data_IF_350902043585
#
_entry.id   IF_350902043585
#
_cell.length_a   1.000
_cell.length_b   1.000
_cell.length_c   1.000
_cell.angle_alpha   90.00
_cell.angle_beta   90.00
_cell.angle_gamma   90.00
#
_symmetry.space_group_name_H-M   'P 1'
#
loop_
_entity.id
_entity.type
_entity.pdbx_description
1 polymer ?
#
# COMPACT_ATOMS: atom_id res chain seq x y z
N UNK A 1 5.61 1.86 -19.07
CA UNK A 1 5.44 1.31 -17.89
C UNK A 1 4.03 1.36 -17.07
N UNK A 2 3.11 1.18 -17.10
CA UNK A 2 1.69 1.40 -16.12
C UNK A 2 2.20 2.31 -14.31
N UNK A 3 1.54 2.92 -14.27
CA UNK A 3 2.16 3.36 -12.82
C UNK A 3 0.56 3.76 -12.65
N UNK A 4 -0.28 3.54 -11.34
CA UNK A 4 -1.53 3.65 -10.92
C UNK A 4 -1.70 4.89 -10.14
N UNK A 5 -0.43 5.56 -9.46
CA UNK A 5 -0.27 6.61 -8.87
C UNK A 5 -0.06 7.95 -9.00
N UNK A 6 1.26 7.80 -10.52
CA UNK A 6 1.94 8.63 -11.48
C UNK A 6 1.11 8.66 -12.49
N UNK A 7 0.22 8.08 -12.75
CA UNK A 7 -1.12 8.66 -13.93
C UNK A 7 -2.17 9.03 -13.36
N UNK A 8 -2.48 9.27 -12.17
CA UNK A 8 -3.33 10.18 -11.42
C UNK A 8 -2.71 11.05 -10.80
N UNK A 9 -2.64 12.46 -11.22
CA UNK A 9 -2.05 13.68 -10.46
C UNK A 9 -2.82 14.27 -9.28
N UNK A 10 -4.29 13.67 -9.55
CA UNK A 10 -5.15 13.89 -8.13
C UNK A 10 -4.57 12.96 -6.71
N UNK A 11 -4.15 12.11 -6.71
CA UNK A 11 -3.68 11.66 -5.49
C UNK A 11 -2.45 12.34 -5.30
N UNK A 12 -1.58 12.88 -5.83
CA UNK A 12 -0.23 13.76 -4.77
C UNK A 12 -1.18 15.02 -4.25
N UNK A 13 -2.35 15.70 -4.56
CA UNK A 13 -2.57 16.30 -3.71
C UNK A 13 -2.92 16.46 -2.48
N UNK A 14 -3.52 15.11 -1.88
CA UNK A 14 -3.85 15.03 -0.59
C UNK A 14 -2.13 14.64 0.23
N UNK A 15 -1.17 14.65 -0.32
CA UNK A 15 0.61 14.80 0.31
C UNK A 15 0.58 15.95 0.54
N UNK A 16 0.57 16.99 -0.53
CA UNK A 16 0.32 18.41 -0.41
C UNK A 16 -0.27 19.22 0.68
N UNK A 17 -1.31 18.49 1.30
CA UNK A 17 -2.85 19.22 1.82
C UNK A 17 -1.82 19.42 3.17
N UNK A 18 -2.27 20.90 3.46
CA UNK A 18 -1.61 21.87 4.64
C UNK A 18 -1.76 20.89 5.94
N UNK A 19 -2.59 19.84 5.84
CA UNK A 19 -2.57 19.36 7.65
C UNK A 19 -1.77 18.05 7.59
N UNK A 20 -1.25 17.74 6.43
CA UNK A 20 -0.33 16.56 6.81
C UNK A 20 0.75 16.92 7.27
N UNK A 21 1.16 18.18 7.30
CA UNK A 21 2.52 17.97 8.91
C UNK A 21 2.00 18.22 10.23
N UNK A 22 0.72 18.52 10.20
CA UNK A 22 0.30 18.00 11.65
C UNK A 22 -0.04 16.34 11.77
N UNK A 23 -0.39 16.25 11.19
CA UNK A 23 -1.20 14.61 10.48
C UNK A 23 0.56 13.73 10.62
N UNK A 24 1.28 14.18 9.77
CA UNK A 24 2.96 13.45 9.75
C UNK A 24 3.29 13.34 11.53
N UNK A 25 3.49 14.89 12.42
CA UNK A 25 3.89 15.02 13.16
C UNK A 25 3.56 14.17 14.63
N UNK A 26 2.13 14.15 14.16
CA UNK A 26 1.21 13.03 15.47
C UNK A 26 1.65 11.62 14.95
N UNK A 27 1.70 11.07 13.95
CA UNK A 27 1.69 9.82 13.48
C UNK A 27 3.35 9.17 14.18
N UNK A 28 4.12 10.46 13.39
CA UNK A 28 5.62 10.41 14.12
C UNK A 28 5.78 10.21 15.24
N UNK A 29 4.99 10.80 16.70
CA UNK A 29 5.27 11.43 17.89
C UNK A 29 6.88 12.51 17.72
N UNK A 30 6.42 13.64 17.03
CA UNK A 30 7.89 14.15 17.05
C UNK A 30 8.86 13.85 16.55
N UNK A 31 8.66 12.65 15.52
CA UNK A 31 9.90 11.91 15.32
C UNK A 31 11.28 11.57 16.16
N UNK A 32 9.98 11.03 16.85
CA UNK A 32 10.86 10.30 18.63
C UNK A 32 11.36 9.26 18.14
N UNK A 33 11.12 8.29 17.01
CA UNK A 33 11.73 7.03 16.46
C UNK A 33 13.11 7.05 15.05
N UNK A 34 13.41 8.31 14.95
CA UNK A 34 14.46 8.50 13.91
C UNK A 34 15.64 7.53 14.37
N UNK A 35 15.99 7.78 15.48
CA UNK A 35 16.98 6.91 16.48
C UNK A 35 17.01 5.56 16.61
N UNK A 36 15.95 4.93 16.34
CA UNK A 36 15.30 3.27 16.85
C UNK A 36 15.32 3.09 15.51
N UNK A 37 14.93 3.16 14.31
CA UNK A 37 14.82 2.17 13.37
C UNK A 37 15.61 3.14 12.29
N UNK A 38 15.98 2.52 11.06
CA UNK A 38 16.90 2.89 10.33
C UNK A 38 15.91 3.33 9.42
N UNK A 39 14.78 3.73 9.01
CA UNK A 39 13.75 3.98 8.03
C UNK A 39 12.74 4.91 9.43
N UNK A 40 12.95 5.58 10.26
CA UNK A 40 12.08 6.28 10.57
C UNK A 40 12.28 7.81 10.26
N UNK A 41 11.20 8.67 9.93
CA UNK A 41 11.32 9.66 9.54
C UNK A 41 12.19 10.88 10.39
N UNK A 42 12.84 11.53 9.51
CA UNK A 42 13.89 12.30 10.39
C UNK A 42 12.68 13.87 10.78
N UNK A 43 11.73 14.43 9.47
CA UNK A 43 11.35 15.21 9.81
C UNK A 43 10.09 15.47 8.36
N UNK A 44 9.52 16.25 8.00
CA UNK A 44 8.32 16.26 7.71
C UNK A 44 8.66 16.09 5.82
N UNK A 45 10.01 15.98 5.48
CA UNK A 45 10.15 16.28 4.01
C UNK A 45 10.72 15.03 3.67
N UNK A 46 11.04 14.15 4.76
CA UNK A 46 11.91 12.82 4.65
C UNK A 46 10.78 11.99 5.07
N UNK A 47 9.62 12.61 5.90
CA UNK A 47 8.48 11.18 5.76
C UNK A 47 7.31 11.68 4.31
N UNK A 48 7.21 12.75 3.67
CA UNK A 48 6.73 12.89 2.46
C UNK A 48 7.19 12.16 1.44
N UNK A 49 8.51 12.36 1.35
CA UNK A 49 9.28 11.96 0.01
C UNK A 49 8.84 10.11 0.12
N UNK A 50 9.48 9.42 1.60
CA UNK A 50 8.64 7.91 2.54
C UNK A 50 7.08 7.64 1.25
N UNK A 51 6.64 8.23 1.46
CA UNK A 51 4.97 8.41 1.41
C UNK A 51 4.66 8.37 -0.58
N UNK A 52 5.65 9.64 -0.74
CA UNK A 52 5.57 9.35 -2.27
C UNK A 52 6.01 8.04 -2.85
N UNK A 53 7.43 7.64 -2.60
CA UNK A 53 8.12 6.20 -3.03
C UNK A 53 7.79 5.37 -2.43
N UNK A 54 6.95 4.86 -1.75
CA UNK A 54 6.12 3.88 -1.60
C UNK A 54 4.70 3.43 -1.99
N UNK A 55 4.27 4.80 -2.24
CA UNK A 55 2.85 4.85 -3.45
C UNK A 55 3.26 4.66 -5.01
N UNK A 56 4.08 5.47 -5.24
CA UNK A 56 5.19 5.00 -6.30
C UNK A 56 5.11 3.42 -6.77
N UNK A 57 5.84 2.36 -6.28
CA UNK A 57 5.57 1.50 -5.53
C UNK A 57 4.48 0.72 -5.77
N UNK A 58 3.56 1.51 -5.23
CA UNK A 58 1.84 0.11 -4.75
C UNK A 58 1.31 0.45 -6.40
N UNK A 59 1.62 2.19 -7.00
CA UNK A 59 1.34 2.32 -8.26
C UNK A 59 1.47 1.37 -9.59
N UNK A 60 2.88 0.74 -9.22
CA UNK A 60 3.54 0.21 -10.62
C UNK A 60 3.03 -1.64 -10.30
N UNK A 61 3.32 -1.97 -9.08
CA UNK A 61 2.71 -3.09 -8.36
C UNK A 61 1.30 -3.55 -8.97
N UNK A 62 0.26 -2.29 -8.79
CA UNK A 62 -1.22 -2.32 -9.27
C UNK A 62 -1.42 -2.28 -10.57
N UNK A 63 -0.61 -1.38 -11.27
CA UNK A 63 -0.60 -1.16 -13.25
C UNK A 63 0.38 -2.92 -13.79
N UNK A 64 1.12 -3.23 -12.92
CA UNK A 64 2.02 -4.24 -14.15
C UNK A 64 1.83 -5.28 -13.29
N UNK A 65 1.03 -5.57 -11.97
CA UNK A 65 0.90 -7.21 -11.55
C UNK A 65 -0.72 -7.14 -11.41
N UNK A 66 -0.90 -6.57 -10.68
CA UNK A 66 -2.73 -6.58 -10.30
C UNK A 66 -3.77 -6.06 -11.27
N UNK A 67 -3.56 -5.34 -11.98
CA UNK A 67 -4.63 -5.22 -12.84
C UNK A 67 -4.55 -5.92 -14.40
N UNK A 68 -3.25 -6.50 -14.78
CA UNK A 68 -3.29 -7.33 -15.74
C UNK A 68 -3.88 -9.40 -15.74
N UNK A 69 -3.64 -9.18 -13.90
CA UNK A 69 -4.41 -10.34 -13.75
C UNK A 69 -6.03 -10.53 -13.04
N UNK A 70 -6.86 -9.09 -13.05
CA UNK A 70 -7.97 -9.12 -12.62
C UNK A 70 -8.94 -10.11 -13.49
N UNK A 71 -8.56 -9.70 -14.49
CA UNK A 71 -9.90 -10.27 -15.55
C UNK A 71 -9.74 -11.83 -15.02
N UNK A 72 -8.39 -12.65 -15.25
CA UNK A 72 -8.00 -14.24 -14.99
C UNK A 72 -9.03 -14.52 -13.68
N UNK A 73 -8.78 -13.65 -13.03
CA UNK A 73 -9.07 -13.94 -11.36
C UNK A 73 -10.70 -13.82 -11.17
N UNK A 74 -11.37 -12.59 -11.91
CA UNK A 74 -13.05 -12.77 -11.93
C UNK A 74 -13.22 -14.14 -12.63
N UNK A 75 -12.75 -15.00 -13.91
CA UNK A 75 -12.82 -16.12 -14.56
C UNK A 75 -12.67 -17.35 -13.27
N UNK A 76 -11.47 -17.42 -12.75
CA UNK A 76 -10.96 -18.45 -12.07
C UNK A 76 -11.86 -18.66 -10.97
N UNK A 77 -12.14 -17.32 -10.46
CA UNK A 77 -12.61 -17.52 -8.71
C UNK A 77 -11.82 -18.29 -7.43
N UNK A 78 -11.85 -17.94 -6.11
CA UNK A 78 -11.71 -18.86 -5.18
C UNK A 78 -12.39 -20.19 -5.12
N UNK A 79 -11.69 -21.27 -5.14
CA UNK A 79 -11.99 -22.48 -4.50
C UNK A 79 -12.02 -23.16 -3.37
N UNK A 80 -13.18 -23.90 -3.16
CA UNK A 80 -13.45 -24.58 -1.61
C UNK A 80 -12.91 -26.53 -1.72
N UNK A 81 -11.54 -26.37 -1.48
CA UNK A 81 -11.08 -27.80 -1.43
C UNK A 81 -10.51 -28.15 -0.06
N UNK A 82 -11.41 -29.70 0.41
CA UNK A 82 -10.83 -30.02 1.78
C UNK A 82 -11.30 -28.96 2.89
N UNK A 83 -12.61 -27.59 2.80
CA UNK A 83 -12.51 -27.24 3.71
C UNK A 83 -10.84 -26.23 4.30
N UNK A 84 -10.67 -25.88 2.68
CA UNK A 84 -9.75 -24.73 2.58
C UNK A 84 -9.96 -23.78 1.08
N UNK A 85 -9.61 -22.52 1.45
CA UNK A 85 -9.83 -21.81 0.35
C UNK A 85 -8.65 -21.49 -0.59
N UNK A 86 -8.54 -22.10 -1.17
CA UNK A 86 -7.25 -21.87 -2.60
C UNK A 86 -7.73 -20.54 -3.52
N UNK A 87 -6.75 -19.73 -3.62
CA UNK A 87 -7.48 -18.49 -4.00
C UNK A 87 -7.05 -19.08 -5.60
N UNK A 88 -7.08 -17.87 -6.87
CA UNK A 88 -6.96 -17.94 -8.30
C UNK A 88 -5.10 -17.48 -7.96
N UNK A 89 -4.81 -18.11 -8.90
CA UNK A 89 -3.41 -17.88 -9.43
C UNK A 89 -3.50 -16.36 -9.11
N UNK A 90 -3.80 -15.94 -10.07
CA UNK A 90 -3.88 -14.08 -9.99
C UNK A 90 -3.80 -13.43 -8.39
N UNK A 91 -4.60 -13.81 -7.79
CA UNK A 91 -4.82 -13.66 -6.30
C UNK A 91 -3.57 -13.55 -5.51
N UNK A 92 -2.97 -15.00 -5.82
CA UNK A 92 -1.75 -15.03 -5.00
C UNK A 92 -0.91 -14.76 -5.41
N UNK A 93 -0.54 -14.49 -6.67
CA UNK A 93 0.57 -13.41 -7.36
C UNK A 93 0.62 -12.21 -6.82
N UNK A 94 -0.81 -11.61 -6.75
CA UNK A 94 -1.28 -10.41 -6.55
C UNK A 94 -0.12 -10.03 -5.25
N UNK A 95 -0.68 -10.80 -4.18
CA UNK A 95 -0.27 -11.02 -2.68
C UNK A 95 1.21 -11.08 -2.64
N UNK A 96 1.77 -12.18 -3.16
CA UNK A 96 3.30 -12.67 -3.22
C UNK A 96 3.93 -10.87 -3.76
N UNK A 97 3.57 -10.01 -4.82
CA UNK A 97 4.48 -9.18 -4.85
C UNK A 97 3.98 -8.21 -3.96
N UNK A 98 2.95 -7.84 -3.20
CA UNK A 98 3.16 -6.70 -2.09
C UNK A 98 3.15 -7.33 -1.39
N UNK A 99 4.22 -8.48 -0.05
CA UNK A 99 4.58 -8.82 0.63
C UNK A 99 6.18 -9.27 0.71
N UNK A 100 6.46 -9.70 -1.07
CA UNK A 100 7.64 -9.47 -1.29
C UNK A 100 8.63 -7.77 -1.41
N UNK A 101 7.38 -6.80 -1.50
CA UNK A 101 7.80 -5.46 -1.56
C UNK A 101 7.54 -4.65 -0.14
N UNK A 102 7.08 -5.62 0.72
CA UNK A 102 7.48 -4.71 2.15
C UNK A 102 6.10 -4.15 2.07
N UNK A 103 4.99 -3.90 1.37
CA UNK A 103 4.15 -3.06 1.40
C UNK A 103 3.11 -3.69 2.60
N UNK A 104 2.52 -5.40 2.86
CA UNK A 104 2.06 -5.86 3.77
C UNK A 104 2.08 -5.20 5.39
N UNK A 105 1.33 -4.67 6.02
CA UNK A 105 1.87 -3.44 7.35
C UNK A 105 2.11 -2.16 7.43
N UNK A 106 1.48 -1.26 5.67
CA UNK A 106 2.15 -0.07 5.78
C UNK A 106 1.19 0.63 6.77
N UNK A 107 0.52 0.81 7.20
CA UNK A 107 -0.14 1.38 8.51
C UNK A 107 0.50 0.76 10.03
N UNK A 108 1.06 -0.01 10.19
CA UNK A 108 1.45 -0.97 11.39
C UNK A 108 2.54 0.24 11.85
N UNK A 109 2.68 -0.54 13.09
CA UNK A 109 3.83 0.28 14.08
C UNK A 109 5.29 -0.44 13.53
N UNK A 110 6.09 0.07 13.51
CA UNK A 110 7.92 -0.39 13.36
C UNK A 110 8.28 -1.51 13.94
N UNK A 111 7.76 -1.22 15.64
CA UNK A 111 7.97 -2.56 16.77
C UNK A 111 7.67 -3.99 15.47
N UNK A 112 6.62 -4.19 14.86
CA UNK A 112 5.79 -4.47 14.40
C UNK A 112 6.14 -5.38 13.34
N UNK A 113 7.38 -4.54 12.40
CA UNK A 113 7.34 -4.82 10.84
C UNK A 113 7.04 -3.95 9.71
N UNK A 114 5.75 -2.96 10.62
CA UNK A 114 5.50 -1.70 9.74
C UNK A 114 6.11 -0.55 9.22
N UNK A 115 5.98 -0.09 8.28
CA UNK A 115 6.27 1.44 7.67
C UNK A 115 5.84 2.61 8.91
N UNK A 116 4.36 2.39 9.56
CA UNK A 116 4.31 4.09 10.46
C UNK A 116 3.50 4.99 9.36
N UNK A 117 2.77 4.38 8.58
CA UNK A 117 1.93 5.41 7.75
C UNK A 117 0.59 5.37 8.42
N UNK A 118 0.62 7.04 8.40
CA UNK A 118 -0.47 7.52 8.72
C UNK A 118 -1.66 7.32 7.85
N UNK A 119 -3.18 7.34 8.33
CA UNK A 119 -4.26 6.79 7.29
C UNK A 119 -4.07 7.76 6.16
N UNK A 120 -3.95 8.93 5.27
CA UNK A 120 -4.21 9.43 4.87
C UNK A 120 -3.09 8.51 3.26
N UNK A 121 -2.04 8.21 3.42
CA UNK A 121 -1.35 7.38 2.23
C UNK A 121 -1.61 5.89 2.31
N UNK A 122 -2.44 5.22 3.51
CA UNK A 122 -2.86 4.02 3.29
C UNK A 122 -4.03 3.78 2.09
N UNK A 123 -5.12 4.86 2.62
CA UNK A 123 -5.81 4.99 1.93
C UNK A 123 -5.76 5.05 0.23
N UNK A 124 -4.94 6.18 0.56
CA UNK A 124 -4.73 6.32 -1.04
C UNK A 124 -4.17 4.72 -1.94
N UNK A 125 -3.17 4.61 -1.22
CA UNK A 125 -2.76 2.85 -1.30
C UNK A 125 -3.68 1.87 -1.95
N UNK A 126 -4.90 1.91 -0.33
CA UNK A 126 -6.12 0.97 -0.95
C UNK A 126 -6.93 1.71 -2.43
N UNK A 127 -7.17 2.73 -2.79
CA UNK A 127 -7.61 3.38 -4.08
C UNK A 127 -6.82 3.18 -5.21
N UNK A 128 -5.30 3.08 -5.20
CA UNK A 128 -4.74 2.80 -5.98
C UNK A 128 -5.13 0.84 -6.47
N UNK A 129 -4.93 0.22 -5.49
CA UNK A 129 -5.45 -1.17 -5.68
C UNK A 129 -6.32 -1.52 -6.00
N UNK A 130 -7.54 -1.26 -5.31
CA UNK A 130 -9.13 -1.28 -5.88
C UNK A 130 -9.14 -0.35 -7.36
N UNK A 131 -8.12 0.28 -7.70
CA UNK A 131 -8.66 0.75 -9.17
C UNK A 131 -8.34 -0.53 -9.84
N UNK A 132 -7.06 -1.43 -9.40
CA UNK A 132 -6.04 -2.09 -10.71
C UNK A 132 -7.23 -3.84 -10.07
N UNK A 133 -8.25 -4.16 -8.81
CA UNK A 133 -8.92 -4.85 -8.74
C UNK A 133 -9.89 -5.03 -7.77
N UNK A 134 -10.68 -4.50 -7.31
CA UNK A 134 -11.34 -4.25 -6.34
C UNK A 134 -11.89 -5.25 -5.62
N UNK A 135 -11.63 -6.73 -6.37
CA UNK A 135 -12.05 -7.80 -5.41
C UNK A 135 -10.33 -7.94 -4.30
N UNK A 136 -9.47 -7.87 -5.36
CA UNK A 136 -8.43 -8.03 -4.68
C UNK A 136 -8.18 -6.52 -3.45
N UNK A 137 -8.56 -5.67 -3.37
CA UNK A 137 -8.63 -4.63 -2.50
C UNK A 137 -9.22 -4.94 -1.37
N UNK A 138 -10.39 -5.97 -1.32
CA UNK A 138 -10.60 -6.87 0.03
C UNK A 138 -9.25 -7.31 0.86
N UNK A 139 -8.66 -8.17 0.09
CA UNK A 139 -7.40 -8.32 0.90
C UNK A 139 -6.20 -7.96 1.23
N UNK A 140 -6.51 -6.50 0.54
CA UNK A 140 -5.71 -5.17 0.95
C UNK A 140 -6.07 -5.05 2.43
N UNK A 141 -7.11 -4.67 2.31
CA UNK A 141 -8.08 -3.85 3.64
C UNK A 141 -7.96 -4.85 4.87
N UNK A 142 -8.44 -6.47 4.27
CA UNK A 142 -8.57 -7.26 5.59
C UNK A 142 -7.37 -7.85 5.89
N UNK A 143 -6.30 -7.87 5.35
CA UNK A 143 -4.64 -8.46 5.14
C UNK A 143 -3.65 -8.35 5.17
N UNK A 144 -3.64 -6.76 5.50
CA UNK A 144 -2.73 -6.12 5.40
C UNK A 144 -2.14 -6.01 7.37
#
# INVERSE_FOLDING_TARGET
>A
MANFYNDNPNLKFHLDHPLMEKIVRLKERNYTEKEKHDFAALDLEDALDSYDKVLEIVGEISGEIIAPNAESVDHEGPQLVDNEVIYARGTSENYDALVKSGMIGMSLPREYGGLNFPMVPYVMAAEIVSRADAGFANIWGLQD
#
